data_IF_973832043590
#
_entry.id   IF_973832043590
#
_cell.length_a   1.000
_cell.length_b   1.000
_cell.length_c   1.000
_cell.angle_alpha   90.00
_cell.angle_beta   90.00
_cell.angle_gamma   90.00
#
_symmetry.space_group_name_H-M   'P 1'
#
loop_
_entity.id
_entity.type
_entity.pdbx_description
1 polymer ?
#
# COMPACT_ATOMS: atom_id res chain seq x y z
N UNK A 1 -24.45 -26.51 -9.14
CA UNK A 1 -23.01 -25.38 -9.19
C UNK A 1 -22.79 -24.67 -9.06
N UNK A 2 -23.63 -23.74 -7.78
CA UNK A 2 -23.39 -22.40 -7.65
C UNK A 2 -23.33 -22.22 -6.03
N UNK A 3 -23.35 -23.05 -5.47
CA UNK A 3 -22.90 -22.57 -4.43
C UNK A 3 -21.33 -22.33 -3.26
N UNK A 4 -20.81 -22.89 -4.23
CA UNK A 4 -19.50 -22.77 -3.68
C UNK A 4 -18.49 -21.73 -3.90
N UNK A 5 -19.25 -20.52 -5.13
CA UNK A 5 -18.69 -19.51 -5.38
C UNK A 5 -18.98 -18.01 -4.37
N UNK A 6 -20.36 -18.23 -4.19
CA UNK A 6 -20.84 -17.44 -3.00
C UNK A 6 -20.80 -17.47 -1.43
N UNK A 7 -20.11 -18.95 -1.19
CA UNK A 7 -19.31 -18.74 0.19
C UNK A 7 -18.31 -18.57 0.38
N UNK A 8 -17.66 -18.28 -0.87
CA UNK A 8 -15.77 -18.20 -0.83
C UNK A 8 -15.95 -16.33 -0.86
N UNK A 9 -16.72 -16.13 -2.13
CA UNK A 9 -16.69 -14.57 -2.11
C UNK A 9 -17.29 -13.94 -0.78
N UNK A 10 -18.09 -14.57 0.11
CA UNK A 10 -18.59 -14.06 1.56
C UNK A 10 -17.76 -14.08 2.76
N UNK A 11 -16.92 -15.14 2.78
CA UNK A 11 -15.29 -15.15 3.49
C UNK A 11 -14.34 -14.17 2.90
N UNK A 12 -14.39 -13.64 1.72
CA UNK A 12 -13.20 -12.91 1.56
C UNK A 12 -14.08 -11.44 1.96
N UNK A 13 -15.09 -11.08 1.69
CA UNK A 13 -15.50 -10.38 1.70
C UNK A 13 -15.55 -9.77 3.36
N UNK A 14 -15.55 -10.95 4.56
CA UNK A 14 -15.61 -10.86 5.48
C UNK A 14 -14.91 -10.65 6.36
N UNK A 15 -13.55 -11.36 5.94
CA UNK A 15 -11.97 -10.96 6.34
C UNK A 15 -11.62 -9.57 5.74
N UNK A 16 -11.91 -8.99 4.43
CA UNK A 16 -11.38 -7.74 4.35
C UNK A 16 -11.86 -6.91 5.54
N UNK A 17 -13.26 -6.85 5.60
CA UNK A 17 -13.84 -6.37 6.85
C UNK A 17 -13.62 -6.46 7.80
N UNK A 18 -13.08 -7.35 8.71
CA UNK A 18 -12.39 -7.41 9.70
C UNK A 18 -11.05 -6.67 9.77
N UNK A 19 -10.35 -7.11 8.90
CA UNK A 19 -9.11 -6.34 8.85
C UNK A 19 -8.94 -5.03 8.36
N UNK A 20 -9.96 -4.20 7.79
CA UNK A 20 -10.33 -3.07 8.03
C UNK A 20 -10.39 -1.99 9.37
N UNK A 21 -10.91 -2.84 10.47
CA UNK A 21 -11.18 -2.62 11.41
C UNK A 21 -9.51 -2.13 11.93
N UNK A 22 -8.94 -0.90 12.74
CA UNK A 22 -8.06 -0.24 12.47
C UNK A 22 -7.24 -0.91 14.27
N UNK A 23 -7.96 -1.63 15.63
CA UNK A 23 -7.59 -2.39 15.99
C UNK A 23 -6.87 -3.63 16.00
N UNK A 24 -7.86 -4.43 15.09
CA UNK A 24 -7.74 -5.55 14.66
C UNK A 24 -5.97 -5.21 13.92
N UNK A 25 -6.07 -4.43 12.88
CA UNK A 25 -4.99 -4.14 12.04
C UNK A 25 -3.62 -3.65 12.65
N UNK A 26 -3.67 -3.09 13.45
CA UNK A 26 -2.84 -2.43 14.47
C UNK A 26 -2.19 -3.46 15.34
N UNK A 27 -3.30 -4.62 16.16
CA UNK A 27 -2.97 -5.75 16.54
C UNK A 27 -1.70 -6.41 15.71
N UNK A 28 -2.36 -6.79 14.62
CA UNK A 28 -1.91 -7.84 13.53
C UNK A 28 -0.03 -7.16 13.44
N UNK A 29 -0.42 -5.78 13.01
CA UNK A 29 1.13 -5.76 12.57
C UNK A 29 1.95 -5.16 13.72
N UNK A 30 1.77 -4.87 14.76
CA UNK A 30 2.43 -4.69 15.97
C UNK A 30 2.89 -6.14 16.28
N UNK A 31 2.19 -7.29 16.69
CA UNK A 31 2.27 -8.65 16.60
C UNK A 31 3.64 -8.84 15.92
N UNK A 32 3.27 -9.06 14.57
CA UNK A 32 4.03 -9.72 13.42
C UNK A 32 5.40 -8.68 13.05
N UNK A 33 5.43 -7.47 13.07
CA UNK A 33 6.40 -6.57 12.94
C UNK A 33 6.89 -5.88 13.18
N UNK A 34 6.16 -5.96 14.48
CA UNK A 34 7.08 -5.10 15.61
C UNK A 34 7.57 -5.93 17.19
N UNK A 35 7.05 -7.14 16.74
CA UNK A 35 7.33 -8.22 18.12
C UNK A 35 6.55 -7.65 19.18
N UNK A 36 5.40 -7.96 19.31
CA UNK A 36 4.27 -7.14 20.69
C UNK A 36 4.33 -5.38 20.80
N UNK A 37 5.55 -4.96 20.65
CA UNK A 37 5.33 -3.39 20.56
C UNK A 37 4.27 -2.81 19.85
N UNK A 38 3.73 -1.91 20.91
CA UNK A 38 2.24 -1.16 20.41
C UNK A 38 2.91 0.20 19.47
N UNK A 39 3.30 -0.18 18.72
CA UNK A 39 4.15 1.10 17.28
C UNK A 39 2.96 1.56 16.42
N UNK A 40 1.81 0.87 15.68
CA UNK A 40 0.78 1.56 15.57
C UNK A 40 -0.22 1.67 16.37
N UNK A 41 -0.46 2.78 16.20
CA UNK A 41 -2.04 3.11 17.29
C UNK A 41 -2.99 3.32 16.13
N UNK A 42 -4.20 2.64 17.05
CA UNK A 42 -5.16 2.67 15.73
C UNK A 42 -5.56 3.76 15.45
N UNK A 43 -5.97 5.17 16.65
CA UNK A 43 -6.38 6.34 16.57
C UNK A 43 -5.82 7.02 15.04
N UNK A 44 -4.16 6.44 14.93
CA UNK A 44 -3.27 6.90 13.89
C UNK A 44 -3.60 6.79 12.70
N UNK A 45 -4.32 5.83 12.38
CA UNK A 45 -4.67 4.89 11.09
C UNK A 45 -5.64 5.49 10.26
N UNK A 46 -5.21 5.58 9.00
CA UNK A 46 -6.03 6.20 8.26
C UNK A 46 -6.45 4.88 6.82
N UNK A 47 -7.45 4.84 6.45
CA UNK A 47 -7.76 4.02 5.13
C UNK A 47 -7.02 4.69 4.06
N UNK A 48 -6.94 3.87 3.13
CA UNK A 48 -6.38 4.42 2.23
C UNK A 48 -6.94 3.34 0.53
N UNK A 49 -7.35 4.52 -0.60
CA UNK A 49 -7.11 3.73 -1.64
C UNK A 49 -6.37 2.31 -2.06
N UNK A 50 -7.45 1.00 -2.01
CA UNK A 50 -6.49 0.05 -2.44
C UNK A 50 -5.96 -0.06 -4.02
N UNK A 51 -6.63 0.62 -4.48
CA UNK A 51 -6.22 0.76 -5.97
C UNK A 51 -5.08 1.34 -6.45
N UNK A 52 -4.41 0.66 -6.51
CA UNK A 52 -2.57 0.94 -6.62
C UNK A 52 -2.48 0.67 -8.33
N UNK A 53 -2.95 1.51 -9.17
CA UNK A 53 -2.74 2.46 -10.39
C UNK A 53 -2.12 2.90 -10.64
N UNK A 54 -1.02 3.03 -11.68
CA UNK A 54 0.27 3.87 -12.15
C UNK A 54 0.19 3.79 -13.38
N UNK A 55 0.55 4.30 -14.33
CA UNK A 55 0.73 4.85 -15.53
C UNK A 55 2.45 5.60 -15.74
N UNK A 56 3.24 4.22 -16.45
CA UNK A 56 4.74 4.31 -16.60
C UNK A 56 4.67 5.13 -18.11
N UNK A 57 4.78 6.33 -17.94
CA UNK A 57 5.63 7.07 -19.53
C UNK A 57 7.00 7.38 -19.67
N UNK A 58 6.96 7.14 -20.51
CA UNK A 58 8.22 6.83 -21.63
C UNK A 58 8.27 8.07 -22.79
N UNK A 59 9.37 8.30 -23.19
CA UNK A 59 9.11 9.12 -24.70
C UNK A 59 8.19 7.98 -25.78
N UNK A 60 8.18 6.77 -25.65
CA UNK A 60 7.58 6.37 -27.11
C UNK A 60 6.99 4.96 -26.23
N UNK A 61 6.48 4.78 -25.16
CA UNK A 61 5.82 4.04 -24.32
C UNK A 61 4.92 4.35 -22.64
N UNK A 62 3.61 3.94 -22.95
CA UNK A 62 2.51 4.38 -22.48
C UNK A 62 2.27 2.88 -21.82
N UNK A 63 2.22 2.55 -20.10
CA UNK A 63 1.59 1.54 -19.79
C UNK A 63 0.93 1.73 -18.49
N UNK A 64 -0.36 1.47 -18.84
CA UNK A 64 -1.19 1.81 -17.02
C UNK A 64 -1.26 0.14 -16.51
N UNK A 65 -0.69 0.06 -15.72
CA UNK A 65 -0.61 -1.39 -14.73
C UNK A 65 -1.60 -0.64 -13.03
N UNK A 66 -2.87 -1.27 -13.67
CA UNK A 66 -4.02 -1.32 -12.24
C UNK A 66 -3.81 -2.59 -11.31
N UNK A 67 -3.50 -2.83 -9.82
CA UNK A 67 -3.55 -3.89 -8.54
C UNK A 67 -3.97 -3.00 -7.79
N UNK A 68 -5.12 -4.06 -7.09
CA UNK A 68 -5.99 -3.68 -5.82
C UNK A 68 -4.79 -4.68 -4.47
N UNK A 69 -4.95 -4.26 -3.72
CA UNK A 69 -4.41 -4.67 -2.59
C UNK A 69 -6.14 -4.71 -1.60
N UNK A 70 -5.84 -6.04 -0.68
CA UNK A 70 -6.84 -6.25 -0.01
C UNK A 70 -7.40 -4.93 1.14
N UNK A 71 -6.21 -4.48 2.30
CA UNK A 71 -6.37 -3.34 2.64
C UNK A 71 -4.94 -2.44 2.66
N UNK A 72 -5.34 -1.58 2.39
CA UNK A 72 -3.79 -0.64 2.66
C UNK A 72 -4.14 0.59 3.73
N UNK A 73 -3.45 0.58 4.53
CA UNK A 73 -3.43 2.02 5.81
C UNK A 73 -2.36 3.19 5.74
N UNK A 74 -2.30 4.11 5.89
CA UNK A 74 -1.67 5.39 6.43
C UNK A 74 -1.73 5.53 7.76
N UNK A 75 -0.25 5.23 8.42
CA UNK A 75 -0.08 5.91 9.71
C UNK A 75 0.43 7.06 9.51
N UNK A 76 -0.36 8.29 10.50
CA UNK A 76 0.66 9.50 10.50
C UNK A 76 1.30 9.63 11.81
N UNK A 77 2.49 9.87 12.49
CA UNK A 77 2.96 9.90 14.17
C UNK A 77 3.72 11.33 13.96
N UNK A 78 3.27 12.24 13.94
CA UNK A 78 4.36 13.22 13.66
C UNK A 78 4.38 13.97 11.93
N UNK A 79 5.57 13.69 11.61
CA UNK A 79 6.09 14.11 10.37
C UNK A 79 5.84 13.00 9.59
N UNK A 80 6.57 11.29 10.01
CA UNK A 80 6.86 10.34 9.15
C UNK A 80 5.44 9.26 8.68
N UNK A 81 5.05 9.37 7.73
CA UNK A 81 4.01 8.31 7.37
C UNK A 81 4.24 6.79 7.02
N UNK A 82 3.73 5.81 7.11
CA UNK A 82 3.94 4.84 6.88
C UNK A 82 2.91 4.24 5.90
N UNK A 83 3.50 3.76 4.84
CA UNK A 83 2.21 2.99 4.17
C UNK A 83 2.05 1.41 4.65
N UNK A 84 1.30 0.58 5.01
CA UNK A 84 1.09 -0.09 5.21
C UNK A 84 0.15 -1.48 4.55
N UNK A 85 0.10 -2.21 3.70
CA UNK A 85 -0.28 -3.27 3.12
C UNK A 85 -0.98 -4.92 3.76
N UNK A 86 -1.85 -4.96 3.62
CA UNK A 86 -2.19 -6.70 3.98
C UNK A 86 -2.31 -7.22 2.84
N UNK A 87 -2.49 -8.02 2.60
CA UNK A 87 -2.27 -9.25 1.16
C UNK A 87 -3.22 -10.60 2.18
N UNK A 88 -4.36 -10.90 1.74
CA UNK A 88 -5.01 -12.40 2.81
C UNK A 88 -5.03 -13.36 1.54
N UNK A 89 -4.22 -14.02 2.08
CA UNK A 89 -4.30 -15.58 1.08
C UNK A 89 -4.48 -16.91 2.14
N UNK A 90 -5.58 -17.09 1.27
CA UNK A 90 -6.04 -18.71 1.29
C UNK A 90 -5.07 -20.23 1.13
N UNK A 91 -4.23 -19.55 -0.16
CA UNK A 91 -3.31 -20.73 -0.57
C UNK A 91 -1.94 -19.98 -0.51
N UNK A 92 -0.94 -21.46 -0.06
CA UNK A 92 0.26 -20.70 -0.61
C UNK A 92 -0.02 -20.05 -1.91
N UNK A 93 0.84 -18.94 -2.13
CA UNK A 93 1.45 -18.60 -3.55
C UNK A 93 2.70 -18.23 -3.95
N UNK A 94 3.54 -19.55 -4.58
CA UNK A 94 5.08 -18.88 -4.22
C UNK A 94 5.63 -17.50 -5.57
N UNK A 95 4.81 -17.00 -5.73
CA UNK A 95 4.85 -15.60 -6.75
C UNK A 95 4.64 -14.42 -5.37
N UNK A 96 4.19 -14.25 -4.47
CA UNK A 96 3.66 -13.34 -3.37
C UNK A 96 4.82 -12.00 -3.45
N UNK A 97 6.14 -13.31 -3.12
CA UNK A 97 7.42 -11.57 -3.31
C UNK A 97 7.16 -10.76 -4.98
N UNK A 98 6.93 -11.52 -5.84
CA UNK A 98 6.93 -10.38 -6.60
C UNK A 98 5.45 -9.57 -7.04
N UNK A 99 4.18 -10.14 -6.51
CA UNK A 99 3.15 -9.32 -6.26
C UNK A 99 3.60 -8.24 -5.70
N UNK A 100 3.81 -9.05 -4.11
CA UNK A 100 3.69 -7.57 -2.98
C UNK A 100 5.32 -6.57 -3.54
N UNK A 101 6.57 -6.80 -4.74
CA UNK A 101 7.13 -5.71 -5.17
C UNK A 101 6.40 -5.09 -6.07
N UNK A 102 5.31 -5.86 -7.00
CA UNK A 102 4.92 -4.68 -7.78
C UNK A 102 3.72 -3.67 -7.43
N UNK A 103 3.39 -4.36 -6.28
CA UNK A 103 2.70 -3.34 -5.58
C UNK A 103 3.60 -2.40 -4.87
N UNK A 104 4.23 -2.57 -3.99
CA UNK A 104 5.36 -1.64 -3.29
C UNK A 104 5.80 -0.41 -4.57
N UNK A 105 6.01 -0.99 -5.61
CA UNK A 105 6.62 -0.04 -6.52
C UNK A 105 5.91 0.83 -7.15
N UNK A 106 4.56 0.22 -7.30
CA UNK A 106 3.14 0.95 -7.74
C UNK A 106 3.09 2.00 -6.73
N UNK A 107 3.29 1.90 -5.51
CA UNK A 107 2.77 2.70 -4.34
C UNK A 107 3.77 3.85 -4.29
N UNK A 108 5.09 3.28 -4.35
CA UNK A 108 6.29 4.87 -5.00
C UNK A 108 6.23 5.18 -6.20
N UNK A 109 5.47 5.04 -7.34
CA UNK A 109 5.33 5.71 -8.48
C UNK A 109 4.07 6.16 -8.35
N UNK A 110 3.11 6.00 -7.51
CA UNK A 110 2.32 7.08 -7.14
C UNK A 110 2.28 8.18 -6.26
N UNK A 111 3.02 7.72 -5.25
CA UNK A 111 3.87 8.90 -4.08
C UNK A 111 4.71 10.22 -5.14
N UNK A 112 5.37 9.17 -5.94
CA UNK A 112 6.68 9.81 -6.74
C UNK A 112 5.45 11.43 -8.03
N UNK A 113 4.28 10.72 -8.28
CA UNK A 113 3.72 11.25 -8.92
C UNK A 113 2.92 12.36 -8.46
N UNK A 114 2.21 12.18 -7.38
CA UNK A 114 1.95 12.98 -6.02
C UNK A 114 2.71 14.38 -5.68
N UNK A 115 4.05 13.79 -5.40
CA UNK A 115 5.20 14.86 -4.92
C UNK A 115 4.81 15.85 -6.24
N UNK A 116 5.54 15.60 -7.32
CA UNK A 116 5.30 16.19 -8.47
C UNK A 116 4.21 17.36 -9.00
N UNK A 117 3.34 16.75 -8.99
CA UNK A 117 1.87 17.32 -8.64
C UNK A 117 1.38 18.43 -7.74
N UNK A 118 2.39 17.96 -6.68
CA UNK A 118 1.89 19.36 -5.39
C UNK A 118 2.80 20.17 -5.76
N UNK A 119 4.24 20.17 -5.95
CA UNK A 119 5.33 21.19 -6.51
C UNK A 119 4.69 21.94 -7.68
N UNK A 120 4.09 21.26 -8.67
CA UNK A 120 2.87 22.33 -9.60
C UNK A 120 2.03 22.50 -9.26
N UNK A 121 1.24 22.33 -8.41
CA UNK A 121 0.36 23.09 -8.01
C UNK A 121 0.68 24.68 -6.80
N UNK A 122 1.47 24.23 -6.48
CA UNK A 122 2.15 25.24 -5.45
C UNK A 122 3.13 26.00 -6.61
N UNK A 123 3.25 26.07 -7.30
CA UNK A 123 4.75 26.76 -8.26
C UNK A 123 6.03 26.74 -7.85
N UNK A 124 6.05 25.89 -7.02
CA UNK A 124 7.53 25.91 -6.19
C UNK A 124 8.63 26.09 -7.38
N UNK A 125 9.63 26.32 -6.95
CA UNK A 125 10.97 27.09 -8.03
C UNK A 125 11.77 25.70 -7.70
N UNK A 126 12.89 25.37 -8.31
CA UNK A 126 14.26 24.08 -7.97
C UNK A 126 15.01 24.64 -8.07
N UNK A 127 15.67 24.57 -7.30
CA UNK A 127 17.12 25.17 -6.87
C UNK A 127 18.11 24.77 -7.61
N UNK A 128 17.98 23.78 -8.55
CA UNK A 128 18.87 22.92 -9.29
C UNK A 128 18.43 22.24 -10.42
N UNK A 129 19.52 22.10 -11.84
CA UNK A 129 18.89 21.32 -12.71
C UNK A 129 18.39 19.70 -12.84
N UNK A 130 18.45 19.15 -11.96
CA UNK A 130 18.15 17.71 -11.54
C UNK A 130 17.45 17.50 -11.23
N UNK A 131 16.72 18.90 -9.83
CA UNK A 131 15.50 18.90 -9.30
C UNK A 131 14.32 19.50 -10.42
N UNK A 132 14.90 20.22 -11.22
CA UNK A 132 14.16 20.98 -12.38
C UNK A 132 13.57 19.27 -13.23
N UNK A 133 15.10 18.80 -13.56
CA UNK A 133 14.23 17.43 -14.45
C UNK A 133 13.90 15.66 -13.67
N UNK A 134 13.88 15.61 -12.20
CA UNK A 134 13.46 14.97 -11.72
C UNK A 134 11.67 15.41 -11.26
N UNK A 135 11.69 17.04 -10.96
CA UNK A 135 10.32 16.99 -10.67
C UNK A 135 10.07 17.28 -9.01
N UNK A 136 10.96 16.76 -8.60
CA UNK A 136 11.61 16.72 -6.86
C UNK A 136 12.58 17.32 -6.37
N UNK A 137 11.96 18.31 -4.91
CA UNK A 137 13.07 18.55 -4.21
C UNK A 137 13.70 17.59 -3.61
N UNK A 138 15.08 18.16 -3.28
CA UNK A 138 16.05 17.49 -2.56
C UNK A 138 15.55 17.14 -1.07
N UNK A 139 14.62 17.80 -0.59
CA UNK A 139 14.34 17.47 0.63
C UNK A 139 12.77 16.58 0.95
N UNK A 140 12.27 16.27 -0.38
CA UNK A 140 11.14 15.18 -0.06
C UNK A 140 11.31 13.70 0.18
N UNK A 141 11.16 13.36 0.54
CA UNK A 141 10.72 11.90 0.82
C UNK A 141 9.83 11.11 0.60
N UNK A 142 10.32 9.74 0.14
CA UNK A 142 9.35 8.63 0.19
C UNK A 142 9.07 8.19 1.59
N UNK A 143 7.70 7.77 1.41
CA UNK A 143 7.27 7.19 2.75
C UNK A 143 7.75 5.39 3.06
N UNK A 144 8.01 4.67 3.56
CA UNK A 144 8.15 3.49 3.76
C UNK A 144 7.08 2.90 3.54
N UNK A 145 7.08 2.04 2.68
CA UNK A 145 6.07 0.94 2.55
C UNK A 145 6.06 -0.54 3.23
N UNK A 146 5.24 -1.08 3.87
CA UNK A 146 5.14 -2.58 4.78
C UNK A 146 3.84 -3.46 4.59
N UNK A 147 5.05 -4.47 3.66
CA UNK A 147 3.45 -5.42 3.31
C UNK A 147 3.33 -6.93 3.86
N UNK A 148 2.42 -6.78 4.69
CA UNK A 148 2.26 -7.80 5.03
C UNK A 148 1.21 -8.93 4.44
N UNK A 149 1.44 -10.10 4.41
CA UNK A 149 1.01 -11.25 3.49
C UNK A 149 0.71 -12.38 4.57
N UNK A 150 -0.82 -12.28 5.11
CA UNK A 150 -1.12 -13.04 5.76
C UNK A 150 -2.08 -14.51 4.89
N UNK A 151 -1.01 -15.61 5.51
CA UNK A 151 -1.79 -16.62 5.00
C UNK A 151 -2.76 -17.43 5.93
N UNK A 152 -4.07 -18.03 5.37
CA UNK A 152 -5.27 -18.32 6.03
C UNK A 152 -5.32 -19.60 5.68
N UNK A 153 -4.46 -20.67 5.59
CA UNK A 153 -4.44 -22.22 6.16
C UNK A 153 -5.68 -22.66 6.50
N UNK A 154 -6.63 -22.72 6.35
CA UNK A 154 -7.88 -23.87 7.17
C UNK A 154 -7.15 -25.25 7.24
N UNK A 155 -6.36 -25.12 8.45
CA UNK A 155 -6.49 -26.67 8.88
C UNK A 155 -7.64 -27.51 9.24
N UNK A 156 -7.78 -28.39 8.29
CA UNK A 156 -9.18 -29.40 8.31
C UNK A 156 -8.58 -30.59 9.26
#
# INVERSE_FOLDING_TARGET
MNNTNSTAHQKDVTLKTFWRDNEHFADLFNATVFNGRQVLKPDKLTEMDTDVSATIQSKNYNESITRNRDVVKKMSDGVEFNILGLEIQDKTHYAMPLRTMTYDALGYIKEYNDIKKQHKLNKDSFSSPEEFLSGIDKSDRFHPIITLVLYLSLIH
#
